data_IF_051799271029
#
_entry.id   IF_051799271029
#
_cell.length_a   1.000
_cell.length_b   1.000
_cell.length_c   1.000
_cell.angle_alpha   90.00
_cell.angle_beta   90.00
_cell.angle_gamma   90.00
#
_symmetry.space_group_name_H-M   'P 1'
#
loop_
_entity.id
_entity.type
_entity.pdbx_description
1 polymer ?
#
# COMPACT_ATOMS: atom_id res chain seq x y z
N UNK A 1 34.37 -1.16 -16.92
CA UNK A 1 34.51 -1.33 -15.61
C UNK A 1 34.63 -2.39 -14.87
N UNK A 2 35.50 -3.32 -14.20
CA UNK A 2 35.68 -3.96 -13.85
C UNK A 2 35.39 -4.92 -12.80
N UNK A 3 34.62 -5.81 -12.47
CA UNK A 3 34.40 -5.84 -10.85
C UNK A 3 35.53 -6.78 -10.00
N UNK A 4 34.97 -6.35 -8.99
CA UNK A 4 36.41 -6.70 -7.47
C UNK A 4 35.99 -8.37 -7.36
N UNK A 5 36.91 -9.06 -7.62
CA UNK A 5 37.12 -10.51 -6.84
C UNK A 5 36.82 -10.42 -5.09
N UNK A 6 36.01 -11.63 -4.74
CA UNK A 6 36.69 -11.86 -3.37
C UNK A 6 37.47 -12.06 -2.59
N UNK A 7 37.62 -11.49 -1.51
CA UNK A 7 38.46 -12.26 -0.59
C UNK A 7 38.65 -13.92 -0.10
N UNK A 8 39.71 -14.45 0.19
CA UNK A 8 39.69 -15.81 0.78
C UNK A 8 39.59 -16.19 2.22
N UNK A 9 39.07 -17.07 2.60
CA UNK A 9 39.12 -17.93 3.99
C UNK A 9 40.14 -18.04 5.17
N UNK A 10 39.82 -17.64 6.13
CA UNK A 10 40.33 -18.59 6.86
C UNK A 10 39.56 -19.75 7.77
N UNK A 11 40.57 -20.86 7.74
CA UNK A 11 39.90 -22.15 7.94
C UNK A 11 40.28 -22.42 9.65
N UNK A 12 39.70 -23.05 10.56
CA UNK A 12 40.23 -23.95 11.40
C UNK A 12 38.70 -24.53 12.08
N UNK A 13 38.56 -26.24 11.10
CA UNK A 13 37.50 -27.16 11.93
C UNK A 13 37.77 -27.58 13.47
N UNK A 14 36.37 -27.33 13.50
CA UNK A 14 36.32 -28.80 15.23
C UNK A 14 35.56 -29.29 14.49
N UNK A 15 35.89 -30.87 14.16
CA UNK A 15 34.89 -31.93 14.25
C UNK A 15 33.50 -31.89 15.24
N UNK A 16 32.25 -32.44 15.06
CA UNK A 16 31.54 -33.40 15.34
C UNK A 16 30.43 -33.24 15.25
N UNK A 17 29.38 -34.67 14.52
CA UNK A 17 28.07 -34.92 14.30
C UNK A 17 26.75 -34.19 14.18
N UNK A 18 25.85 -34.50 13.53
CA UNK A 18 24.63 -34.43 12.83
C UNK A 18 23.73 -35.57 12.91
N UNK A 19 22.53 -35.41 13.47
CA UNK A 19 21.48 -35.25 14.34
C UNK A 19 20.85 -36.07 14.90
N UNK A 20 19.65 -36.15 15.64
CA UNK A 20 18.44 -35.30 15.86
C UNK A 20 18.21 -34.59 16.82
N UNK A 21 17.79 -33.43 17.51
CA UNK A 21 16.77 -33.00 17.99
C UNK A 21 15.73 -32.30 16.92
N UNK A 22 14.60 -32.61 16.84
CA UNK A 22 13.01 -31.68 16.39
C UNK A 22 13.12 -30.49 17.10
N UNK A 23 13.24 -29.27 16.74
CA UNK A 23 12.74 -28.12 17.13
C UNK A 23 12.99 -27.13 15.67
N UNK A 24 12.29 -27.51 14.71
CA UNK A 24 11.82 -26.69 13.85
C UNK A 24 11.19 -25.67 14.44
N UNK A 25 11.37 -24.55 15.34
CA UNK A 25 11.16 -23.93 15.15
C UNK A 25 9.82 -23.18 14.31
N UNK A 26 8.96 -23.00 14.40
CA UNK A 26 7.72 -22.93 13.03
C UNK A 26 8.77 -21.03 12.60
N UNK A 27 8.40 -21.47 11.34
CA UNK A 27 8.96 -20.62 10.25
C UNK A 27 7.78 -19.34 10.46
N UNK A 28 7.71 -18.74 11.16
CA UNK A 28 7.21 -16.99 11.49
C UNK A 28 5.37 -17.03 10.45
N UNK A 29 4.58 -17.72 9.90
CA UNK A 29 3.88 -17.62 8.94
C UNK A 29 3.96 -16.25 8.33
N UNK A 30 4.29 -16.35 7.27
CA UNK A 30 4.30 -15.46 5.86
C UNK A 30 3.56 -14.65 5.77
N UNK A 31 2.70 -13.23 6.49
CA UNK A 31 1.76 -12.72 6.45
C UNK A 31 1.40 -13.00 5.11
N UNK A 32 -0.05 -13.48 5.14
CA UNK A 32 -1.03 -13.76 3.54
C UNK A 32 -0.68 -12.20 2.58
N UNK A 33 -0.53 -11.39 3.48
CA UNK A 33 -0.17 -9.98 2.67
C UNK A 33 1.33 -9.71 2.10
N UNK A 34 2.30 -10.53 2.24
CA UNK A 34 3.63 -10.26 2.07
C UNK A 34 3.66 -9.98 0.47
N UNK A 35 3.79 -8.48 0.32
CA UNK A 35 4.10 -8.73 -1.43
C UNK A 35 3.72 -7.57 -1.79
N UNK A 36 4.03 -7.13 -3.52
CA UNK A 36 4.60 -5.62 -3.98
C UNK A 36 3.09 -5.58 -4.22
N UNK A 37 2.70 -3.90 -4.40
CA UNK A 37 1.16 -3.27 -4.77
C UNK A 37 1.99 -2.91 -5.79
N UNK A 38 1.39 -3.28 -7.15
CA UNK A 38 1.54 -2.02 -8.72
C UNK A 38 0.11 -1.98 -9.19
N UNK A 39 -0.01 -0.19 -9.24
CA UNK A 39 -0.50 0.16 -9.88
C UNK A 39 -1.06 -0.15 -11.65
N UNK A 40 -2.16 -0.47 -11.85
CA UNK A 40 -2.50 -0.73 -13.57
C UNK A 40 -3.46 0.09 -14.05
N UNK A 41 -3.61 0.13 -15.07
CA UNK A 41 -4.83 0.61 -15.88
C UNK A 41 -4.60 2.31 -15.78
N UNK A 42 -3.61 2.69 -16.03
CA UNK A 42 -3.51 4.26 -16.53
C UNK A 42 -3.72 5.21 -17.87
N UNK A 43 -4.85 4.41 -18.73
CA UNK A 43 -5.68 4.51 -20.27
C UNK A 43 -6.19 6.34 -19.81
N UNK A 44 -6.79 6.50 -18.48
CA UNK A 44 -7.24 7.93 -18.24
C UNK A 44 -6.40 8.83 -17.09
N UNK A 45 -5.34 8.09 -17.10
CA UNK A 45 -4.25 8.86 -16.26
C UNK A 45 -3.57 9.89 -16.67
N UNK A 46 -3.59 11.01 -15.87
CA UNK A 46 -3.43 12.82 -16.20
C UNK A 46 -1.58 12.79 -15.31
N UNK A 47 -1.07 13.29 -15.92
CA UNK A 47 -0.11 14.21 -14.76
C UNK A 47 -0.51 15.22 -14.02
N UNK A 48 -1.36 15.45 -12.87
CA UNK A 48 -1.59 16.58 -12.60
C UNK A 48 -1.03 17.58 -10.77
N UNK A 49 -0.94 17.83 -10.95
CA UNK A 49 -0.33 18.31 -9.40
C UNK A 49 -1.99 19.08 -8.92
N UNK A 50 -2.86 19.09 -9.30
CA UNK A 50 -4.56 19.75 -8.50
C UNK A 50 -4.17 19.21 -7.37
N UNK A 51 -4.73 19.58 -6.38
CA UNK A 51 -5.22 18.81 -5.16
C UNK A 51 -6.71 18.24 -5.02
N UNK A 52 -6.95 18.69 -6.39
CA UNK A 52 -8.51 18.51 -6.55
C UNK A 52 -8.50 17.27 -7.46
N UNK A 53 -7.86 17.36 -8.14
CA UNK A 53 -7.60 16.01 -9.12
C UNK A 53 -7.21 14.50 -8.54
N UNK A 54 -6.40 15.07 -7.14
CA UNK A 54 -6.09 13.92 -6.16
C UNK A 54 -7.08 13.51 -5.22
N UNK A 55 -7.82 14.36 -4.54
CA UNK A 55 -8.68 14.23 -4.16
C UNK A 55 -9.93 13.69 -4.57
N UNK A 56 -10.54 13.50 -6.23
CA UNK A 56 -11.08 13.03 -7.09
C UNK A 56 -10.25 11.35 -7.03
N UNK A 57 -9.30 10.88 -7.56
CA UNK A 57 -8.98 9.85 -7.21
C UNK A 57 -9.33 8.87 -6.00
N UNK A 58 -9.26 10.08 -4.58
CA UNK A 58 -9.14 9.45 -3.79
C UNK A 58 -10.61 8.85 -3.58
N UNK A 59 -11.50 9.41 -3.76
CA UNK A 59 -12.99 9.70 -4.08
C UNK A 59 -13.53 8.11 -4.72
N UNK A 60 -12.71 8.49 -6.03
CA UNK A 60 -13.11 7.04 -6.77
C UNK A 60 -12.78 6.12 -6.28
N UNK A 61 -11.36 5.82 -5.31
CA UNK A 61 -11.09 4.95 -4.48
C UNK A 61 -12.45 4.01 -3.59
N UNK A 62 -12.57 5.01 -2.57
CA UNK A 62 -13.80 5.08 -1.71
C UNK A 62 -14.65 4.54 -2.21
N UNK A 63 -15.29 4.94 -3.51
CA UNK A 63 -16.90 4.75 -3.97
C UNK A 63 -16.46 3.29 -4.52
N UNK A 64 -15.14 2.67 -4.90
CA UNK A 64 -14.74 1.29 -5.38
C UNK A 64 -14.62 0.23 -4.29
N UNK A 65 -14.06 0.64 -3.17
CA UNK A 65 -14.35 -0.15 -1.98
C UNK A 65 -15.63 -0.73 -1.66
N UNK A 66 -16.81 0.63 -1.23
CA UNK A 66 -18.18 0.72 -0.96
C UNK A 66 -19.06 -0.12 -2.10
N UNK A 67 -18.36 -0.16 -3.26
CA UNK A 67 -18.98 -0.65 -4.46
C UNK A 67 -19.05 -2.30 -4.55
N UNK A 68 -17.53 -3.02 -4.29
CA UNK A 68 -17.43 -4.38 -4.75
C UNK A 68 -17.22 -5.22 -3.05
N UNK A 69 -16.88 -4.14 -2.04
CA UNK A 69 -16.12 -5.08 -0.98
C UNK A 69 -17.23 -4.21 -0.06
N UNK A 70 -18.63 -4.04 0.57
CA UNK A 70 -18.51 -3.09 1.77
C UNK A 70 -18.51 -3.76 3.05
N UNK A 71 -17.60 -4.77 3.13
CA UNK A 71 -17.17 -5.16 4.34
C UNK A 71 -15.73 -4.83 4.60
N UNK A 72 -14.90 -4.16 3.43
CA UNK A 72 -13.76 -3.46 3.50
C UNK A 72 -13.74 -2.06 3.57
N UNK A 73 -14.95 -1.40 3.20
CA UNK A 73 -15.17 -0.07 3.25
C UNK A 73 -14.32 1.05 4.95
N UNK A 74 -14.75 0.07 5.71
CA UNK A 74 -13.74 0.11 7.10
C UNK A 74 -12.43 0.03 7.03
N UNK A 75 -11.46 -0.33 5.96
CA UNK A 75 -10.23 -0.39 5.80
C UNK A 75 -9.92 1.03 4.91
N UNK A 76 -10.70 1.50 4.41
CA UNK A 76 -10.48 3.04 3.60
C UNK A 76 -9.63 3.63 4.21
N UNK A 77 -10.30 3.97 5.72
CA UNK A 77 -9.65 5.00 6.82
C UNK A 77 -8.13 4.53 6.70
N UNK A 78 -7.69 3.14 6.77
CA UNK A 78 -5.90 3.09 6.99
C UNK A 78 -5.39 3.60 5.93
N UNK A 79 -6.34 3.55 4.21
CA UNK A 79 -5.70 4.29 3.31
C UNK A 79 -5.49 5.56 3.18
N UNK A 80 -6.08 6.56 3.76
CA UNK A 80 -6.43 7.73 4.26
C UNK A 80 -4.88 8.41 5.02
N UNK A 81 -4.95 7.54 6.03
CA UNK A 81 -4.08 7.63 7.11
C UNK A 81 -2.62 7.28 5.94
N UNK A 82 -2.32 6.68 5.87
CA UNK A 82 -0.84 5.95 4.96
C UNK A 82 -0.94 6.68 4.04
N UNK A 83 -1.81 7.96 2.97
CA UNK A 83 -2.05 8.84 2.43
C UNK A 83 -1.23 9.80 2.79
N UNK A 84 -1.89 10.63 4.09
CA UNK A 84 -1.37 11.30 5.23
C UNK A 84 0.06 11.29 5.44
N UNK A 85 0.74 10.23 5.76
CA UNK A 85 2.08 10.23 5.85
C UNK A 85 3.08 10.20 5.01
N UNK A 86 2.45 9.65 3.66
CA UNK A 86 3.06 9.18 2.41
C UNK A 86 3.15 10.88 1.58
N UNK A 87 2.68 11.44 1.79
CA UNK A 87 2.38 12.69 1.13
C UNK A 87 2.65 14.64 1.74
N UNK A 88 3.24 15.22 1.48
CA UNK A 88 3.37 16.31 2.16
C UNK A 88 2.15 17.04 2.25
N UNK A 89 1.33 16.98 1.06
CA UNK A 89 0.29 18.13 0.53
C UNK A 89 -1.18 17.41 1.15
N UNK A 90 -1.03 16.25 1.47
CA UNK A 90 -1.94 15.04 1.90
C UNK A 90 -3.36 16.08 2.70
N UNK A 91 -2.95 17.26 4.30
CA UNK A 91 -3.52 17.65 4.73
C UNK A 91 -4.92 18.39 3.40
N UNK A 92 -4.05 19.34 2.65
CA UNK A 92 -5.25 20.11 2.01
C UNK A 92 -5.80 18.88 0.98
N UNK A 93 -5.31 17.82 0.19
CA UNK A 93 -5.99 16.87 -0.49
C UNK A 93 -7.06 16.13 0.70
N UNK A 94 -6.68 16.42 1.61
CA UNK A 94 -8.15 15.52 2.35
C UNK A 94 -8.86 16.13 2.85
N UNK A 95 -9.06 17.90 2.96
CA UNK A 95 -9.62 18.83 3.29
C UNK A 95 -11.05 18.25 1.71
N UNK A 96 -9.72 19.14 0.33
CA UNK A 96 -11.06 18.75 -0.48
C UNK A 96 -11.53 17.64 -0.86
N UNK A 97 -10.98 16.39 -0.69
CA UNK A 97 -12.13 15.25 -0.78
C UNK A 97 -13.46 15.60 0.33
N UNK A 98 -13.25 16.32 1.44
CA UNK A 98 -14.57 16.52 2.28
C UNK A 98 -15.73 17.26 1.03
N UNK A 99 -15.06 18.25 0.08
CA UNK A 99 -15.76 18.94 -0.93
C UNK A 99 -15.88 18.04 -1.61
N UNK A 100 -15.43 17.31 -2.41
CA UNK A 100 -15.60 16.37 -2.82
C UNK A 100 -16.93 15.54 -3.12
N UNK A 101 -16.85 14.89 -1.75
CA UNK A 101 -18.04 13.92 -1.11
C UNK A 101 -18.96 14.72 -0.89
N UNK A 102 -19.26 15.29 -0.50
CA UNK A 102 -20.44 16.86 -0.73
C UNK A 102 -21.07 17.12 -1.86
N UNK A 103 -20.05 16.89 -2.67
CA UNK A 103 -20.54 17.22 -4.91
C UNK A 103 -21.03 16.25 -4.93
N UNK A 104 -20.43 14.73 -4.61
CA UNK A 104 -20.43 13.66 -5.07
C UNK A 104 -22.13 12.75 -4.59
N UNK A 105 -22.49 12.92 -3.59
CA UNK A 105 -24.14 12.65 -3.13
C UNK A 105 -24.95 13.18 -4.29
N UNK A 106 -25.61 11.96 -4.88
CA UNK A 106 -26.78 12.52 -5.58
C UNK A 106 -27.22 13.61 -5.24
N UNK A 107 -27.38 15.16 -5.40
CA UNK A 107 -28.28 16.14 -4.88
C UNK A 107 -29.73 15.20 -5.12
N UNK A 108 -30.35 15.35 -3.95
CA UNK A 108 -31.09 14.57 -4.23
C UNK A 108 -32.49 16.08 -4.97
N UNK A 109 -32.92 15.69 -5.95
CA UNK A 109 -33.63 16.23 -7.03
C UNK A 109 -35.21 16.16 -6.26
N UNK A 110 -35.36 16.41 -5.05
CA UNK A 110 -36.56 17.05 -4.29
C UNK A 110 -36.48 18.61 -4.26
N UNK A 111 -37.24 18.80 -5.52
CA UNK A 111 -38.17 19.92 -5.93
C UNK A 111 -39.84 19.48 -5.43
#
# INVERSE_FOLDING_TARGET
MMLRPPKPTSSSATTAAIPPTDDAAPSSPSSPLDGDVFIIDFGLASQSTSDEDRAVDLYVLERAFGSTHPRAEVYFRDVLDAYRDSYKQAPVTLRKLEDVRMRGRKRSMIG
#
